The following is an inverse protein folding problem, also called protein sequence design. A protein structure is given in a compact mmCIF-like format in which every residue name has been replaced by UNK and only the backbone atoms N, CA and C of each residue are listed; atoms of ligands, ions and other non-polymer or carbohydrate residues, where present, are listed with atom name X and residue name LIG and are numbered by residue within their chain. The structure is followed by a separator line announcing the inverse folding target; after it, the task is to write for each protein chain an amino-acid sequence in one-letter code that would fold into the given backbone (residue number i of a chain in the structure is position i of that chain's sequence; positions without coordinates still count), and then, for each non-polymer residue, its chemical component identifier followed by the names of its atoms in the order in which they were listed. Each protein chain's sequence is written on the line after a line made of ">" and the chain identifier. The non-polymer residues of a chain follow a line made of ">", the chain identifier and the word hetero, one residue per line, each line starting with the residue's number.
data_IF_887401150327
#
_entry.id   IF_887401150327
#
_cell.length_a   1.000
_cell.length_b   1.000
_cell.length_c   1.000
_cell.angle_alpha   90.00
_cell.angle_beta   90.00
_cell.angle_gamma   90.00
#
_symmetry.space_group_name_H-M   'P 1'
#
loop_
_entity.id
_entity.type
_entity.pdbx_description
1 polymer ?
#
# COMPACT_ATOMS: atom_id res chain seq x y z
N UNK A 1 9.18 12.23 -21.78
CA UNK A 1 9.68 11.18 -20.97
C UNK A 1 9.24 11.07 -19.66
N UNK A 2 8.59 10.26 -18.87
CA UNK A 2 8.31 11.12 -17.64
C UNK A 2 9.70 10.37 -16.80
N UNK A 3 10.42 11.20 -15.62
CA UNK A 3 11.90 10.67 -15.33
C UNK A 3 10.97 9.93 -13.95
N UNK A 4 11.41 8.77 -13.77
CA UNK A 4 11.52 7.94 -12.54
C UNK A 4 12.89 8.14 -11.85
N UNK A 5 12.54 7.82 -10.72
CA UNK A 5 13.40 7.98 -9.35
C UNK A 5 13.56 6.65 -8.26
N UNK A 6 14.21 5.98 -8.88
CA UNK A 6 14.33 4.74 -8.34
C UNK A 6 15.47 4.61 -6.57
N UNK A 7 14.83 3.84 -5.53
CA UNK A 7 15.46 4.33 -4.30
C UNK A 7 15.69 2.63 -3.88
N UNK A 8 16.39 2.50 -2.92
CA UNK A 8 16.55 1.18 -2.71
C UNK A 8 16.14 1.38 -1.38
N UNK A 9 15.64 -0.16 -1.29
CA UNK A 9 14.58 -0.38 0.07
C UNK A 9 15.38 -0.34 1.53
N UNK A 10 14.80 0.42 2.14
CA UNK A 10 14.54 0.03 3.34
C UNK A 10 14.95 -0.90 4.02
N UNK A 11 14.19 -2.41 3.78
CA UNK A 11 14.44 -3.35 4.17
C UNK A 11 15.91 -4.27 4.35
N UNK A 12 16.74 -3.38 3.49
CA UNK A 12 18.10 -4.61 3.47
C UNK A 12 18.75 -3.74 4.56
N UNK A 13 19.07 -4.33 5.70
CA UNK A 13 20.14 -3.67 7.07
C UNK A 13 21.59 -3.19 6.52
N UNK A 14 22.45 -3.60 5.03
CA UNK A 14 23.37 -3.12 4.94
C UNK A 14 23.56 -1.64 4.35
N UNK A 15 22.45 -1.72 3.69
CA UNK A 15 21.95 -0.51 2.58
C UNK A 15 20.93 0.38 3.87
N UNK A 16 20.29 0.62 4.16
CA UNK A 16 19.46 1.30 5.26
C UNK A 16 19.56 2.92 5.16
N UNK A 17 20.95 2.97 5.45
CA UNK A 17 22.03 4.66 5.47
C UNK A 17 21.55 5.08 4.18
N UNK A 18 22.20 4.01 3.44
CA UNK A 18 22.37 4.68 1.94
C UNK A 18 20.91 4.97 1.28
N UNK A 19 19.81 4.33 1.77
CA UNK A 19 18.42 3.52 1.44
C UNK A 19 18.05 5.45 1.87
N UNK A 20 17.87 5.50 3.21
CA UNK A 20 17.12 6.73 3.82
C UNK A 20 17.56 8.12 3.49
N UNK A 21 19.31 7.85 3.26
CA UNK A 21 19.28 9.51 2.35
C UNK A 21 18.98 9.26 0.69
N UNK A 22 19.02 8.19 0.22
CA UNK A 22 18.21 8.68 -1.52
C UNK A 22 17.20 8.54 -1.52
N UNK A 23 16.11 8.40 -0.36
CA UNK A 23 14.95 8.70 -0.50
C UNK A 23 14.23 10.20 0.09
N UNK A 24 15.26 10.73 1.12
CA UNK A 24 15.41 11.48 1.06
C UNK A 24 15.59 12.96 0.18
N UNK A 25 16.97 12.72 -0.31
CA UNK A 25 16.93 13.26 -1.60
C UNK A 25 16.09 13.47 -2.80
N UNK A 26 15.59 12.09 -3.07
CA UNK A 26 14.41 12.07 -4.19
C UNK A 26 12.87 12.96 -3.57
N UNK A 27 12.69 12.88 -2.23
CA UNK A 27 11.55 13.53 -1.71
C UNK A 27 11.82 15.28 -1.70
N UNK A 28 13.52 15.68 -1.91
CA UNK A 28 13.52 16.80 -1.88
C UNK A 28 13.45 17.57 -3.33
N UNK A 29 13.33 16.52 -4.12
CA UNK A 29 13.55 17.37 -5.80
C UNK A 29 12.42 18.48 -5.92
N UNK A 30 12.60 19.49 -6.19
CA UNK A 30 11.24 20.12 -6.47
C UNK A 30 10.44 19.88 -7.96
N UNK A 31 9.25 20.17 -7.87
CA UNK A 31 8.65 20.02 -8.97
C UNK A 31 7.15 19.16 -8.49
N UNK A 32 6.62 18.23 -9.00
CA UNK A 32 5.41 17.80 -9.20
C UNK A 32 5.68 15.89 -9.55
N UNK A 33 5.69 15.29 -8.56
CA UNK A 33 5.87 13.81 -8.55
C UNK A 33 4.71 12.92 -8.14
N UNK A 34 5.06 11.97 -8.35
CA UNK A 34 3.88 10.44 -7.70
C UNK A 34 4.67 9.91 -6.81
N UNK A 35 4.46 9.85 -5.54
CA UNK A 35 4.64 8.63 -4.59
C UNK A 35 4.44 6.98 -4.66
N UNK A 36 4.95 6.70 -5.28
CA UNK A 36 4.44 5.03 -5.66
C UNK A 36 5.25 4.17 -4.76
N UNK A 37 4.54 3.42 -3.63
CA UNK A 37 5.52 2.17 -2.79
C UNK A 37 5.05 0.90 -2.82
N UNK A 38 6.47 -0.11 -3.34
CA UNK A 38 5.94 -0.82 -3.30
C UNK A 38 5.52 -1.59 -2.04
N UNK A 39 4.69 -2.77 -2.43
CA UNK A 39 4.59 -3.58 -1.33
C UNK A 39 4.59 -5.01 -1.48
N UNK A 40 4.96 -5.74 -0.67
CA UNK A 40 5.13 -7.40 -1.18
C UNK A 40 4.11 -8.44 -0.23
N UNK A 41 3.69 -9.41 -0.53
CA UNK A 41 2.76 -10.47 -0.17
C UNK A 41 3.47 -11.48 0.30
N UNK A 42 3.87 -11.94 1.69
CA UNK A 42 4.25 -13.11 1.94
C UNK A 42 2.59 -13.99 2.55
N UNK A 43 2.84 -14.98 1.75
CA UNK A 43 1.54 -16.02 1.66
C UNK A 43 0.72 -15.18 1.72
N UNK A 44 0.40 -14.27 1.06
CA UNK A 44 -0.77 -13.33 1.26
C UNK A 44 -0.94 -12.35 2.03
N UNK A 45 0.10 -12.16 3.02
CA UNK A 45 0.06 -10.87 3.91
C UNK A 45 0.50 -9.79 3.38
N UNK A 46 0.40 -8.67 3.91
CA UNK A 46 1.17 -7.64 3.54
C UNK A 46 2.67 -7.85 4.79
N UNK A 47 3.54 -7.74 3.69
CA UNK A 47 5.43 -7.60 4.58
C UNK A 47 5.30 -6.16 5.36
N UNK A 48 4.95 -5.96 6.66
CA UNK A 48 5.75 -5.50 7.87
C UNK A 48 6.56 -4.05 7.35
N UNK A 49 7.71 -5.37 7.16
CA UNK A 49 8.98 -3.69 6.96
C UNK A 49 8.57 -3.16 6.07
N UNK A 50 7.48 -3.62 4.26
CA UNK A 50 7.21 -2.42 3.61
C UNK A 50 6.13 -1.37 3.82
N UNK A 51 5.49 -1.43 5.13
CA UNK A 51 4.78 -0.58 5.85
C UNK A 51 5.02 0.29 6.69
N UNK A 52 6.32 -0.45 7.00
CA UNK A 52 7.51 0.61 8.31
C UNK A 52 7.77 1.19 7.25
N UNK A 53 8.43 1.15 6.16
CA UNK A 53 9.05 2.40 4.98
C UNK A 53 8.15 3.14 4.36
N UNK A 54 6.74 2.78 4.13
CA UNK A 54 5.83 3.70 3.35
C UNK A 54 5.85 4.78 5.22
N UNK A 55 5.65 4.04 6.37
CA UNK A 55 4.87 4.95 7.40
C UNK A 55 6.59 5.83 7.61
N UNK A 56 7.70 5.26 7.77
CA UNK A 56 8.82 6.06 7.63
C UNK A 56 9.03 7.53 6.95
N UNK A 57 8.59 7.08 5.57
CA UNK A 57 8.88 8.26 4.14
C UNK A 57 7.62 9.29 4.15
N UNK A 58 6.58 8.79 4.94
CA UNK A 58 5.56 9.20 4.94
C UNK A 58 5.47 10.57 6.45
N UNK A 59 6.18 10.42 7.76
CA UNK A 59 6.49 11.09 8.45
C UNK A 59 7.55 11.80 8.79
N UNK A 60 8.64 11.64 7.85
CA UNK A 60 9.69 12.43 7.17
C UNK A 60 9.32 14.17 6.31
N UNK A 61 7.23 13.68 5.99
CA UNK A 61 7.12 15.13 5.18
C UNK A 61 6.34 15.72 6.02
N UNK A 62 6.89 16.89 6.37
CA UNK A 62 5.88 17.71 7.10
C UNK A 62 4.88 18.45 6.37
N UNK A 63 3.55 17.74 5.83
CA UNK A 63 2.80 17.98 4.98
C UNK A 63 1.62 17.07 5.44
N UNK A 64 0.35 17.67 5.97
CA UNK A 64 -1.06 16.98 6.03
C UNK A 64 -1.30 16.34 4.86
N UNK A 65 -1.74 14.85 4.64
CA UNK A 65 -2.76 14.72 3.53
C UNK A 65 -1.73 14.64 2.26
N UNK A 66 -0.32 14.07 2.22
CA UNK A 66 -0.05 13.63 1.10
C UNK A 66 -0.60 12.24 0.45
N UNK A 67 -0.89 12.71 -0.59
CA UNK A 67 -1.16 11.04 -1.46
C UNK A 67 0.05 10.74 -1.79
N UNK A 68 -0.18 9.32 -1.99
CA UNK A 68 0.54 8.27 -2.41
C UNK A 68 -0.34 6.96 -3.03
N UNK A 69 0.61 5.94 -3.55
CA UNK A 69 0.06 4.85 -4.64
C UNK A 69 0.54 3.94 -3.80
N UNK A 70 0.04 2.26 -3.16
CA UNK A 70 0.65 1.33 -3.07
C UNK A 70 0.11 0.71 -4.09
N UNK A 71 1.49 -0.38 -4.64
CA UNK A 71 1.52 -1.05 -5.37
C UNK A 71 1.75 -2.68 -5.25
N UNK A 72 1.06 -3.91 -5.14
CA UNK A 72 0.87 -4.88 -4.71
C UNK A 72 1.86 -5.52 -5.59
N UNK A 73 2.59 -6.26 -5.69
CA UNK A 73 3.75 -7.12 -7.09
C UNK A 73 3.14 -8.24 -6.35
N UNK A 74 3.34 -8.98 -7.54
CA UNK A 74 3.87 -10.87 -7.44
C UNK A 74 2.46 -11.84 -6.77
N UNK A 75 1.35 -11.39 -7.21
CA UNK A 75 0.41 -11.66 -6.68
C UNK A 75 0.03 -12.83 -7.34
N UNK A 76 -0.55 -14.05 -6.71
CA UNK A 76 -0.64 -15.49 -7.93
C UNK A 76 -1.90 -14.96 -8.05
N UNK A 77 -2.23 -15.94 -9.22
CA UNK A 77 -3.39 -15.99 -10.42
C UNK A 77 -4.52 -16.17 -9.40
N UNK A 78 -4.60 -17.01 -8.41
CA UNK A 78 -6.19 -17.17 -7.52
C UNK A 78 -6.44 -15.98 -6.34
N UNK A 79 -5.23 -15.52 -5.82
CA UNK A 79 -5.69 -14.55 -4.90
C UNK A 79 -5.89 -13.24 -6.01
N UNK A 80 -4.96 -12.91 -7.30
CA UNK A 80 -5.34 -11.46 -7.89
C UNK A 80 -6.85 -11.86 -8.28
N UNK A 81 -7.70 -12.93 -8.34
CA UNK A 81 -8.97 -13.03 -9.36
C UNK A 81 -9.58 -12.58 -7.61
N UNK A 82 -9.36 -13.71 -6.41
CA UNK A 82 -10.18 -12.64 -5.43
C UNK A 82 -10.29 -11.57 -5.08
N UNK A 83 -8.88 -10.64 -5.32
CA UNK A 83 -9.18 -9.39 -5.14
C UNK A 83 -9.89 -8.50 -5.88
N UNK A 84 -9.49 -9.18 -7.17
CA UNK A 84 -10.63 -8.24 -8.11
C UNK A 84 -12.09 -9.10 -8.18
N UNK A 85 -12.52 -9.92 -7.30
CA UNK A 85 -13.57 -9.72 -7.09
C UNK A 85 -14.29 -8.76 -6.39
N UNK A 86 -13.32 -8.00 -5.40
CA UNK A 86 -13.36 -7.29 -4.36
C UNK A 86 -14.53 -7.56 -2.86
N UNK A 87 -14.65 -8.81 -2.62
CA UNK A 87 -14.76 -9.33 -1.66
C UNK A 87 -13.84 -9.31 -0.21
N UNK A 88 -14.20 -10.18 0.27
CA UNK A 88 -13.81 -9.87 1.69
C UNK A 88 -12.33 -10.17 2.06
N UNK A 89 -12.12 -10.82 1.35
CA UNK A 89 -10.05 -10.72 1.03
C UNK A 89 -9.43 -9.82 0.29
N UNK A 90 -10.37 -8.84 -0.41
CA UNK A 90 -10.20 -7.56 -0.69
C UNK A 90 -10.28 -6.46 0.47
N UNK A 91 -11.54 -6.29 1.11
CA UNK A 91 -11.57 -5.37 1.99
C UNK A 91 -10.03 -5.52 2.94
N UNK A 92 -10.37 -6.92 3.35
CA UNK A 92 -8.59 -7.06 4.19
C UNK A 92 -7.69 -7.03 3.58
N UNK A 93 -6.60 -7.39 2.91
CA UNK A 93 -5.81 -6.52 1.83
C UNK A 93 -5.62 -4.86 2.07
N UNK A 94 -7.19 -4.37 1.72
CA UNK A 94 -6.89 -2.84 1.62
C UNK A 94 -7.00 -2.34 3.44
N UNK A 95 -7.44 -3.10 4.08
CA UNK A 95 -7.52 -2.48 5.86
C UNK A 95 -6.12 -2.61 6.40
N UNK A 96 -5.35 -3.95 5.77
CA UNK A 96 -3.74 -4.70 6.17
C UNK A 96 -2.78 -3.09 5.65
N UNK A 97 -3.15 -2.57 4.15
CA UNK A 97 -2.35 -1.72 4.21
C UNK A 97 -2.45 -0.55 4.51
N UNK A 98 -3.40 -0.67 4.67
CA UNK A 98 -3.60 1.21 5.69
C UNK A 98 -3.85 0.92 7.11
N UNK A 99 -3.01 -0.52 7.89
CA UNK A 99 -3.06 -0.39 8.62
C UNK A 99 -2.55 0.66 10.05
N UNK A 100 -1.12 1.44 8.98
CA UNK A 100 -0.47 2.52 9.68
C UNK A 100 -1.00 3.84 9.92
N UNK A 101 -0.74 5.13 10.35
CA UNK A 101 -0.99 6.22 10.47
C UNK A 101 -1.58 6.42 9.22
N UNK A 102 -0.68 6.92 8.16
CA UNK A 102 -1.05 7.11 6.48
C UNK A 102 -1.83 6.37 5.61
N UNK A 103 -2.77 6.79 5.49
CA UNK A 103 -4.05 5.93 4.59
C UNK A 103 -3.91 6.30 3.05
N UNK A 104 -3.92 5.45 2.30
CA UNK A 104 -4.42 5.82 0.99
C UNK A 104 -5.33 4.74 0.12
N UNK A 105 -6.83 5.89 -0.72
CA UNK A 105 -7.38 4.69 -1.31
C UNK A 105 -6.80 4.37 -2.75
N UNK A 106 -5.30 4.79 -3.58
CA UNK A 106 -4.75 4.54 -4.15
C UNK A 106 -3.86 3.36 -4.27
N UNK A 107 -4.76 1.75 -4.60
CA UNK A 107 -4.43 0.68 -4.55
C UNK A 107 -4.02 -0.16 -6.20
N UNK A 108 -3.26 -0.49 -6.32
CA UNK A 108 -2.74 -1.30 -7.79
C UNK A 108 -2.56 -2.71 -7.44
N UNK A 109 -2.99 -3.55 -7.51
CA UNK A 109 -2.88 -5.05 -7.41
C UNK A 109 -2.42 -5.29 -8.73
N UNK A 110 -0.98 -5.85 -9.43
CA UNK A 110 -0.59 -6.82 -10.18
C UNK A 110 -0.14 -8.40 -9.87
N UNK A 111 -0.54 -9.21 -11.27
CA UNK A 111 -0.11 -10.23 -11.07
C UNK A 111 1.28 -10.69 -11.12
N UNK A 112 1.44 -12.31 -10.83
CA UNK A 112 2.75 -12.47 -11.70
C UNK A 112 3.10 -12.72 -13.40
N UNK A 113 3.34 -11.90 -14.23
CA UNK A 113 3.54 -11.73 -15.18
C UNK A 113 4.51 -13.24 -15.70
N UNK A 114 3.91 -14.36 -16.19
CA UNK A 114 4.60 -15.41 -16.48
C UNK A 114 5.90 -15.04 -17.60
N UNK A 115 5.50 -14.04 -18.08
CA UNK A 115 6.64 -13.49 -18.98
C UNK A 115 7.96 -13.21 -18.35
N UNK A 116 8.20 -13.01 -17.61
CA UNK A 116 9.43 -12.17 -16.47
C UNK A 116 9.74 -13.06 -15.67
N UNK A 117 9.15 -14.70 -15.11
CA UNK A 117 9.34 -16.17 -14.76
C UNK A 117 10.85 -16.56 -14.86
N UNK A 118 11.75 -16.36 -13.85
CA UNK A 118 13.17 -17.02 -14.08
C UNK A 118 14.12 -16.22 -15.50
N UNK A 119 13.64 -15.18 -15.92
CA UNK A 119 14.44 -14.17 -16.55
C UNK A 119 14.95 -13.03 -15.85
N UNK A 120 16.31 -13.41 -15.95
CA UNK A 120 17.33 -11.51 -15.94
C UNK A 120 17.10 -10.94 -16.76
N UNK A 121 16.81 -9.54 -15.95
CA UNK A 121 16.52 -8.24 -16.60
C UNK A 121 15.55 -8.18 -17.60
N UNK A 122 14.83 -9.22 -17.60
CA UNK A 122 13.83 -9.14 -18.90
C UNK A 122 13.15 -7.81 -18.55
N UNK A 123 12.77 -7.19 -19.86
CA UNK A 123 11.81 -6.20 -20.51
C UNK A 123 10.34 -6.55 -20.47
N UNK A 124 9.08 -5.98 -19.76
CA UNK A 124 7.82 -6.65 -20.93
C UNK A 124 7.08 -5.15 -20.88
N UNK A 125 5.92 -4.94 -21.96
CA UNK A 125 4.97 -4.04 -21.80
C UNK A 125 4.09 -4.13 -20.29
N UNK A 126 3.83 -3.28 -19.34
CA UNK A 126 3.30 -3.36 -18.54
C UNK A 126 1.50 -3.44 -19.14
N UNK A 127 0.89 -4.11 -18.51
CA UNK A 127 -0.20 -4.40 -18.50
C UNK A 127 -1.30 -3.02 -18.94
N UNK A 128 -2.24 -2.89 -19.75
CA UNK A 128 -2.81 -1.71 -20.30
C UNK A 128 -3.42 -0.96 -18.63
N UNK A 129 -3.96 -1.58 -17.56
CA UNK A 129 -4.37 -0.91 -16.51
C UNK A 129 -3.08 -0.52 -15.36
N UNK A 130 -2.32 -1.36 -15.27
CA UNK A 130 -0.88 -1.07 -14.86
C UNK A 130 -0.46 -0.07 -15.40
N UNK A 131 0.01 0.23 -16.59
CA UNK A 131 0.52 1.55 -17.22
C UNK A 131 -0.80 2.94 -16.88
N UNK A 132 -1.76 2.52 -16.90
CA UNK A 132 -3.27 3.14 -17.29
C UNK A 132 -3.27 3.84 -15.51
N UNK A 133 -3.06 3.52 -14.52
CA UNK A 133 -2.95 3.33 -13.10
C UNK A 133 -1.79 4.29 -12.68
N UNK A 134 -0.54 4.04 -13.31
CA UNK A 134 0.55 4.71 -12.79
C UNK A 134 0.53 6.44 -13.73
N UNK A 135 -0.16 6.34 -14.94
CA UNK A 135 0.45 7.30 -15.29
C UNK A 135 -1.01 8.58 -15.08
N UNK A 136 -2.02 8.32 -14.98
CA UNK A 136 -3.08 8.95 -14.72
C UNK A 136 -3.91 9.01 -13.74
N UNK A 137 -3.58 7.65 -12.87
CA UNK A 137 -4.69 7.49 -11.74
C UNK A 137 -4.04 7.68 -10.72
N UNK A 138 -2.71 6.96 -10.40
CA UNK A 138 -1.82 7.90 -9.42
C UNK A 138 -1.83 9.26 -9.26
N UNK A 139 -2.00 9.44 -7.66
CA UNK A 139 -2.23 11.21 -7.40
C UNK A 139 -0.56 11.52 -7.43
N UNK A 140 -0.46 13.00 -7.50
CA UNK A 140 0.31 13.30 -7.98
C UNK A 140 0.60 14.88 -6.73
N UNK A 141 2.09 14.79 -6.18
CA UNK A 141 2.29 16.20 -5.19
C UNK A 141 3.31 16.92 -5.78
N UNK A 142 3.25 17.78 -4.93
CA UNK A 142 4.65 18.84 -4.85
C UNK A 142 4.59 19.02 -3.66
N UNK A 143 5.58 18.57 -3.06
CA UNK A 143 6.39 18.87 -1.72
C UNK A 143 7.76 20.15 -1.53
N UNK A 144 7.71 20.80 -0.73
CA UNK A 144 8.52 21.65 -0.74
C UNK A 144 9.85 20.76 -0.02
N UNK A 145 10.97 21.32 -0.35
CA UNK A 145 11.99 20.59 0.00
C UNK A 145 12.46 20.87 1.77
N UNK A 146 12.03 21.94 2.00
CA UNK A 146 11.85 22.53 3.40
C UNK A 146 11.23 21.42 4.32
N UNK A 147 9.96 21.35 3.67
CA UNK A 147 9.42 20.69 5.14
C UNK A 147 9.58 18.73 4.72
N UNK A 148 10.95 18.15 4.00
CA UNK A 148 11.19 17.18 3.89
C UNK A 148 12.65 16.99 5.46
N UNK A 149 12.30 16.49 6.59
CA UNK A 149 12.65 15.78 7.16
C UNK A 149 14.27 14.55 6.93
N UNK A 150 14.85 14.50 7.38
CA UNK A 150 15.92 13.47 7.60
C UNK A 150 15.31 12.40 7.96
N UNK A 151 14.95 10.98 6.85
CA UNK A 151 14.74 9.76 7.50
C UNK A 151 15.99 9.17 8.52
N UNK A 152 15.54 9.11 9.43
CA UNK A 152 16.33 7.98 10.91
C UNK A 152 16.30 6.40 10.68
N UNK A 153 17.33 6.34 10.16
CA UNK A 153 17.37 4.48 10.29
C UNK A 153 17.22 4.19 11.63
N UNK A 154 17.37 4.40 12.39
CA UNK A 154 17.11 3.70 14.14
C UNK A 154 16.18 3.74 14.63
N UNK A 155 15.06 5.35 14.28
CA UNK A 155 13.81 4.93 14.31
C UNK A 155 12.78 3.72 13.84
N UNK A 156 13.46 3.13 12.35
CA UNK A 156 12.52 2.43 11.93
C UNK A 156 12.60 1.19 12.37
N UNK A 157 13.80 0.83 13.12
CA UNK A 157 13.49 -0.65 14.30
C UNK A 157 12.37 -0.67 15.13
N UNK A 158 12.16 0.26 16.03
CA UNK A 158 11.01 0.26 16.77
C UNK A 158 9.79 0.43 15.96
N UNK A 159 9.33 1.05 14.80
CA UNK A 159 8.35 1.80 14.02
C UNK A 159 7.79 0.12 13.55
N UNK A 160 9.40 -0.93 13.31
CA UNK A 160 8.87 -2.44 12.58
C UNK A 160 8.11 -3.39 14.01
N UNK A 161 8.76 -3.31 14.92
CA UNK A 161 8.36 -3.81 15.80
C UNK A 161 6.68 -3.56 16.23
N UNK A 162 6.51 -1.77 16.65
CA UNK A 162 5.09 -1.63 16.45
C UNK A 162 4.35 -2.20 15.15
N UNK A 163 4.68 -1.89 14.45
CA UNK A 163 3.39 -1.79 13.21
C UNK A 163 3.55 -3.82 13.54
N UNK A 164 4.75 -4.23 13.47
CA UNK A 164 4.20 -6.20 13.36
C UNK A 164 3.30 -6.44 14.48
N UNK A 165 3.46 -5.46 15.73
CA UNK A 165 2.37 -6.42 17.08
C UNK A 165 1.02 -5.55 16.61
N UNK A 166 0.67 -4.39 16.03
CA UNK A 166 -0.74 -4.07 15.33
C UNK A 166 -0.91 -5.18 14.29
N UNK A 167 -0.31 -5.26 13.36
CA UNK A 167 -0.45 -6.48 12.25
C UNK A 167 -1.47 -7.29 12.75
N UNK A 168 -0.42 -8.02 13.86
CA UNK A 168 -0.64 -9.33 14.62
C UNK A 168 -2.34 -9.50 15.04
N UNK A 169 -1.95 -7.65 16.32
CA UNK A 169 -3.77 -7.87 16.55
C UNK A 169 -5.00 -8.02 15.33
N UNK A 170 -4.36 -7.17 14.00
CA UNK A 170 -5.52 -7.16 13.35
C UNK A 170 -5.87 -8.43 12.53
N UNK A 171 -4.74 -9.25 12.42
CA UNK A 171 -5.03 -10.72 11.60
C UNK A 171 -5.70 -11.46 13.00
N UNK A 172 -5.50 -11.40 14.09
CA UNK A 172 -6.20 -12.70 14.88
C UNK A 172 -7.52 -11.77 16.10
N UNK A 173 -7.30 -10.90 16.04
CA UNK A 173 -8.86 -9.87 16.73
C UNK A 173 -9.87 -9.79 15.57
N UNK A 174 -10.53 -10.15 15.25
CA UNK A 174 -11.54 -9.84 14.66
C UNK A 174 -12.39 -8.36 14.97
N UNK A 175 -12.38 -8.20 15.85
CA UNK A 175 -12.92 -6.66 16.86
C UNK A 175 -12.22 -5.75 16.32
N UNK A 176 -10.36 -6.08 16.55
CA UNK A 176 -9.69 -5.29 16.23
C UNK A 176 -9.86 -4.77 14.44
N UNK A 177 -9.99 -5.48 13.79
CA UNK A 177 -10.16 -5.93 12.43
C UNK A 177 -11.09 -5.13 12.05
N UNK A 178 -12.10 -5.19 12.35
CA UNK A 178 -13.85 -4.82 12.03
C UNK A 178 -13.84 -3.39 12.63
N UNK A 179 -12.87 -2.72 13.50
CA UNK A 179 -12.89 -1.52 13.93
C UNK A 179 -12.04 -0.52 12.89
N UNK A 180 -10.74 -1.36 12.95
CA UNK A 180 -10.12 -0.35 11.50
C UNK A 180 -10.65 0.20 10.18
N UNK A 181 -11.65 -1.12 10.51
CA UNK A 181 -12.68 -1.34 8.80
C UNK A 181 -13.93 -0.10 8.60
N UNK A 182 -14.13 -0.18 10.00
CA UNK A 182 -15.05 1.25 10.17
C UNK A 182 -15.09 2.51 10.36
N UNK A 183 -13.03 2.77 10.83
CA UNK A 183 -12.42 3.74 10.86
C UNK A 183 -12.27 4.46 9.40
N UNK A 184 -11.47 3.43 8.37
CA UNK A 184 -11.31 3.65 7.08
C UNK A 184 -12.42 4.23 6.24
N UNK A 185 -14.29 3.59 6.88
CA UNK A 185 -15.71 3.72 6.16
C UNK A 185 -15.78 5.49 6.70
N UNK A 186 -15.55 5.49 8.07
CA UNK A 186 -15.64 6.88 8.55
C UNK A 186 -14.74 8.00 7.56
N UNK A 187 -13.47 7.84 7.29
CA UNK A 187 -12.87 8.76 6.00
C UNK A 187 -13.37 8.94 5.21
N UNK A 188 -14.02 10.41 4.46
CA UNK A 188 -14.49 10.91 3.82
C UNK A 188 -14.03 10.58 1.76
N UNK A 189 -15.00 9.81 1.00
CA UNK A 189 -14.25 9.69 -0.28
C UNK A 189 -13.29 8.24 -0.35
N UNK A 190 -13.06 7.97 1.04
CA UNK A 190 -12.11 6.96 1.07
C UNK A 190 -12.18 5.48 0.10
N UNK A 191 -13.57 5.08 0.22
CA UNK A 191 -14.27 3.75 -0.18
C UNK A 191 -14.42 4.27 -1.72
N UNK A 192 -15.21 5.06 -1.99
CA UNK A 192 -15.19 5.75 -3.55
C UNK A 192 -14.09 6.04 -4.26
N UNK A 193 -12.98 6.53 -3.55
CA UNK A 193 -11.98 6.76 -4.62
C UNK A 193 -11.06 5.42 -4.85
N UNK A 194 -11.21 4.51 -3.40
CA UNK A 194 -10.52 2.97 -4.26
C UNK A 194 -11.51 2.08 -5.15
N UNK A 195 -12.37 3.00 -5.15
CA UNK A 195 -13.36 2.35 -6.36
C UNK A 195 -13.26 2.72 -7.54
N UNK A 196 -12.91 3.91 -8.15
CA UNK A 196 -12.52 4.85 -9.16
C UNK A 196 -11.38 4.02 -10.14
N UNK A 197 -10.49 3.12 -9.77
CA UNK A 197 -9.37 3.08 -10.32
C UNK A 197 -10.10 1.18 -11.55
N UNK A 198 -11.54 0.96 -11.09
CA UNK A 198 -12.10 -0.82 -11.84
C UNK A 198 -13.41 -0.57 -11.75
N UNK A 199 -14.05 -0.36 -13.10
CA UNK A 199 -15.38 0.19 -13.33
C UNK A 199 -15.69 -0.85 -12.41
N UNK A 200 -17.33 -0.18 -11.86
CA UNK A 200 -18.31 -1.03 -11.49
C UNK A 200 -18.21 -1.79 -10.73
N UNK A 201 -18.17 -1.82 -8.94
CA UNK A 201 -18.42 -2.71 -7.76
C UNK A 201 -18.53 -2.10 -6.10
N UNK A 202 -19.27 -1.02 -6.25
CA UNK A 202 -19.20 -0.45 -4.53
C UNK A 202 -20.18 -1.45 -4.22
N UNK A 203 -20.90 -2.03 -4.83
CA UNK A 203 -22.38 -2.27 -3.88
C UNK A 203 -22.27 -3.64 -3.34
N UNK A 204 -21.10 -4.64 -3.70
CA UNK A 204 -20.49 -5.99 -2.87
C UNK A 204 -19.86 -5.63 -1.38
N UNK A 205 -19.46 -4.43 -1.34
CA UNK A 205 -18.99 -4.18 0.06
C UNK A 205 -19.90 -3.64 1.04
N UNK A 206 -20.85 -2.77 0.37
CA UNK A 206 -21.76 -2.24 1.19
C UNK A 206 -23.24 -3.56 1.54
N UNK A 207 -23.14 -4.72 1.16
CA UNK A 207 -23.94 -5.85 0.91
C UNK A 207 -23.01 -6.92 2.03
N UNK A 208 -21.39 -7.18 1.89
CA UNK A 208 -21.20 -7.74 2.88
C UNK A 208 -21.07 -7.26 4.58
N UNK A 209 -21.09 -5.79 4.17
CA UNK A 209 -21.04 -5.21 5.67
C UNK A 209 -22.13 -5.33 6.53
N UNK A 210 -22.86 -5.18 5.65
CA UNK A 210 -24.64 -5.65 6.28
C UNK A 210 -24.98 -7.03 6.47
N UNK A 211 -24.17 -7.68 5.90
CA UNK A 211 -24.24 -9.41 6.25
C UNK A 211 -23.53 -9.38 7.64
N UNK A 212 -22.62 -8.76 8.48
CA UNK A 212 -22.05 -9.06 9.38
C UNK A 212 -22.22 -8.32 11.05
N UNK A 213 -23.33 -7.36 11.12
CA UNK A 213 -24.24 -6.89 11.48
C UNK A 213 -25.59 -7.94 12.10
N UNK A 214 -25.42 -8.87 11.22
CA UNK A 214 -26.25 -10.21 12.13
C UNK A 214 -25.44 -11.42 11.45
N UNK A 215 -25.41 -11.80 13.19
CA UNK A 215 -24.71 -12.23 13.82
C UNK A 215 -24.12 -13.91 12.98
N UNK A 216 -23.17 -14.03 12.71
CA UNK A 216 -22.68 -15.04 11.86
C UNK A 216 -21.21 -15.27 12.42
N UNK A 217 -21.12 -16.32 13.37
CA UNK A 217 -20.15 -17.22 13.61
C UNK A 217 -19.09 -17.48 12.86
N UNK A 218 -17.92 -17.21 12.56
CA UNK A 218 -17.00 -17.05 11.18
C UNK A 218 -16.35 -18.07 11.65
N UNK A 219 -16.13 -19.17 11.93
CA UNK A 219 -15.20 -21.00 11.65
C UNK A 219 -13.87 -20.39 11.52
N UNK A 220 -13.15 -20.81 12.46
CA UNK A 220 -11.46 -20.46 12.00
C UNK A 220 -11.06 -21.43 11.06
N UNK A 221 -10.33 -20.77 10.40
CA UNK A 221 -9.45 -21.67 9.20
C UNK A 221 -7.87 -20.89 9.11
#
# INVERSE_FOLDING_TARGET
>A
MERCMDTPGLADRKLKELATAAITEALRQSGRYKNNFMVRLENGRVVVDDLATIEAVMNSIDMEGVPFSVIINTMKKRQYKAMMEKGIEFVKGVTMVNAISHITPHILFIPILSDLGEKDNALTDLPADTEAFIKYQAPSVEINPDNVSQINPENLTELIEELREQLEQLRTDNAALRHRMEELKGKPGFFHDLGKGFSNTVNSVADWFRNLGGGATLLSI
#
